data_IF_118705003503
#
_entry.id   IF_118705003503
#
_cell.length_a   1.000
_cell.length_b   1.000
_cell.length_c   1.000
_cell.angle_alpha   90.00
_cell.angle_beta   90.00
_cell.angle_gamma   90.00
#
_symmetry.space_group_name_H-M   'P 1'
#
loop_
_entity.id
_entity.type
_entity.pdbx_description
1 polymer ?
#
# COMPACT_ATOMS: atom_id res chain seq x y z
N UNK A 1 -5.76 -33.14 -3.43
CA UNK A 1 -5.65 -33.24 -1.95
C UNK A 1 -6.92 -32.36 -1.01
N UNK A 2 -7.00 -33.39 0.09
CA UNK A 2 -8.40 -33.25 0.51
C UNK A 2 -8.25 -32.52 1.89
N UNK A 3 -8.50 -30.85 1.64
CA UNK A 3 -8.82 -29.99 2.48
C UNK A 3 -9.35 -30.59 3.51
N UNK A 4 -8.88 -30.64 4.79
CA UNK A 4 -9.85 -31.20 6.12
C UNK A 4 -10.39 -29.98 6.61
N UNK A 5 -11.87 -29.87 6.44
CA UNK A 5 -12.65 -28.87 6.57
C UNK A 5 -13.24 -28.31 7.59
N UNK A 6 -13.23 -29.62 8.77
CA UNK A 6 -13.35 -28.97 10.03
C UNK A 6 -12.01 -29.56 11.05
N UNK A 7 -11.36 -28.37 11.29
CA UNK A 7 -10.17 -28.40 12.61
C UNK A 7 -11.20 -28.23 13.49
N UNK A 8 -12.45 -27.34 13.51
CA UNK A 8 -12.97 -26.90 14.78
C UNK A 8 -14.38 -27.06 14.55
N UNK A 9 -15.60 -26.88 15.27
CA UNK A 9 -17.06 -26.88 14.96
C UNK A 9 -16.91 -25.51 15.72
N UNK A 10 -17.25 -24.19 14.50
CA UNK A 10 -17.52 -23.43 14.62
C UNK A 10 -18.88 -22.98 14.97
N UNK A 11 -19.15 -22.85 16.52
CA UNK A 11 -20.10 -22.52 16.86
C UNK A 11 -20.97 -20.72 16.12
N UNK A 12 -21.98 -20.58 15.34
CA UNK A 12 -21.62 -19.56 15.11
C UNK A 12 -22.30 -18.40 16.24
N UNK A 13 -20.97 -17.10 16.51
CA UNK A 13 -21.43 -16.28 17.66
C UNK A 13 -21.50 -15.00 17.27
N UNK A 14 -22.78 -14.42 17.30
CA UNK A 14 -23.37 -13.74 16.57
C UNK A 14 -23.37 -12.47 17.12
N UNK A 15 -22.64 -12.27 19.02
CA UNK A 15 -22.09 -11.76 19.43
C UNK A 15 -20.86 -10.88 18.78
N UNK A 16 -20.24 -11.93 18.22
CA UNK A 16 -18.68 -11.47 18.13
C UNK A 16 -18.99 -10.65 16.47
N UNK A 17 -19.94 -10.79 15.98
CA UNK A 17 -20.47 -10.35 14.46
C UNK A 17 -20.92 -8.75 15.03
N UNK A 18 -21.73 -8.77 16.41
CA UNK A 18 -22.16 -7.49 16.35
C UNK A 18 -20.92 -6.52 17.29
N UNK A 19 -20.14 -7.00 17.94
CA UNK A 19 -18.59 -6.80 18.49
C UNK A 19 -17.81 -5.95 16.87
N UNK A 20 -17.36 -7.10 16.08
CA UNK A 20 -16.80 -6.49 15.09
C UNK A 20 -18.07 -5.26 14.38
N UNK A 21 -18.61 -5.45 14.08
CA UNK A 21 -19.90 -4.14 13.60
C UNK A 21 -19.52 -3.06 14.65
N UNK A 22 -19.34 -2.95 15.94
CA UNK A 22 -19.69 -1.92 16.74
C UNK A 22 -17.91 -1.19 16.44
N UNK A 23 -17.30 -1.83 16.54
CA UNK A 23 -15.42 -1.71 16.32
C UNK A 23 -15.15 -0.65 14.77
N UNK A 24 -16.35 -0.71 13.98
CA UNK A 24 -16.04 -0.15 12.48
C UNK A 24 -15.58 1.00 12.42
N UNK A 25 -16.32 1.86 13.67
CA UNK A 25 -15.50 3.39 13.42
C UNK A 25 -14.51 3.89 14.20
N UNK A 26 -13.86 2.81 14.93
CA UNK A 26 -12.45 2.71 15.42
C UNK A 26 -11.48 1.52 14.94
N UNK A 27 -11.56 1.17 13.61
CA UNK A 27 -11.26 0.12 13.08
C UNK A 27 -11.05 0.81 11.75
N UNK A 28 -9.89 1.51 11.25
CA UNK A 28 -10.34 1.94 9.83
C UNK A 28 -10.51 0.83 8.86
N UNK A 29 -9.38 -0.34 8.52
CA UNK A 29 -8.88 -1.21 7.96
C UNK A 29 -10.59 -2.00 7.32
N UNK A 30 -11.63 -2.57 8.30
CA UNK A 30 -12.72 -2.68 7.99
C UNK A 30 -13.70 -1.76 7.12
N UNK A 31 -13.59 -0.63 6.42
CA UNK A 31 -13.88 -0.05 5.36
C UNK A 31 -12.93 -0.04 3.88
N UNK A 32 -11.74 -0.09 3.93
CA UNK A 32 -11.08 -0.26 3.07
C UNK A 32 -11.77 -1.21 1.65
N UNK A 33 -12.24 -2.01 1.96
CA UNK A 33 -13.22 -2.89 0.61
C UNK A 33 -13.90 -1.81 -0.14
N UNK A 34 -14.55 -0.71 0.39
CA UNK A 34 -15.72 -0.14 -0.14
C UNK A 34 -14.88 1.79 -0.48
N UNK A 35 -13.84 1.90 -0.38
CA UNK A 35 -13.10 3.14 -0.48
C UNK A 35 -13.01 3.40 -1.89
N UNK A 36 -12.70 5.08 -2.54
CA UNK A 36 -12.74 5.25 -3.59
C UNK A 36 -11.01 4.82 -4.17
N UNK A 37 -11.48 4.21 -5.56
CA UNK A 37 -9.61 4.24 -6.16
C UNK A 37 -9.77 5.24 -7.12
N UNK A 38 -9.86 5.93 -7.29
CA UNK A 38 -10.17 6.78 -9.08
C UNK A 38 -9.09 7.93 -8.48
N UNK A 39 -8.29 8.44 -7.57
CA UNK A 39 -7.24 8.83 -7.85
C UNK A 39 -5.84 8.35 -7.78
N UNK A 40 -5.93 6.61 -7.66
CA UNK A 40 -5.10 5.83 -7.73
C UNK A 40 -4.67 5.54 -8.96
N UNK A 41 -6.00 5.03 -9.59
CA UNK A 41 -6.00 4.53 -10.96
C UNK A 41 -5.76 5.88 -12.10
N UNK A 42 -6.07 7.00 -12.25
CA UNK A 42 -6.06 7.96 -12.61
C UNK A 42 -4.43 8.28 -12.31
N UNK A 43 -3.49 8.52 -11.19
CA UNK A 43 -2.36 8.63 -10.84
C UNK A 43 -1.88 7.68 -11.79
N UNK A 44 -1.66 5.56 -11.62
CA UNK A 44 -1.38 4.74 -12.44
C UNK A 44 -1.33 5.13 -13.65
N UNK A 45 -2.30 5.82 -14.12
CA UNK A 45 -1.92 5.57 -15.77
C UNK A 45 -1.55 6.97 -16.22
N UNK A 46 -1.17 7.71 -15.51
CA UNK A 46 0.23 8.82 -15.33
C UNK A 46 1.02 8.68 -15.73
N UNK A 47 1.66 7.62 -14.78
CA UNK A 47 2.69 6.83 -15.06
C UNK A 47 3.51 5.69 -15.82
N UNK A 48 4.29 6.79 -16.77
CA UNK A 48 5.25 5.88 -18.17
C UNK A 48 6.46 5.03 -17.81
N UNK A 49 6.65 5.15 -16.12
CA UNK A 49 7.69 4.19 -15.87
C UNK A 49 7.45 2.72 -15.92
N UNK A 50 8.58 1.89 -16.02
CA UNK A 50 8.77 0.48 -16.02
C UNK A 50 8.47 -0.25 -15.50
N UNK A 51 9.65 0.54 -14.17
CA UNK A 51 9.60 -0.05 -12.85
C UNK A 51 10.09 0.48 -11.81
N UNK A 52 9.16 -0.20 -10.52
CA UNK A 52 8.94 0.22 -9.61
C UNK A 52 9.46 -0.07 -8.20
N UNK A 53 10.05 0.82 -7.61
CA UNK A 53 10.77 0.15 -6.64
C UNK A 53 10.14 0.79 -5.39
N UNK A 54 9.71 0.09 -4.51
CA UNK A 54 9.13 0.55 -3.60
C UNK A 54 10.04 0.28 -1.82
N UNK A 55 10.56 1.28 -1.16
CA UNK A 55 11.11 1.52 -0.24
C UNK A 55 9.96 0.96 1.09
N UNK A 56 10.52 0.40 1.80
CA UNK A 56 9.32 0.15 2.99
C UNK A 56 9.62 -1.30 3.48
N UNK A 57 9.34 -1.25 4.93
CA UNK A 57 9.53 -2.99 5.66
C UNK A 57 7.98 -2.67 6.38
N UNK A 58 8.31 -4.56 6.67
CA UNK A 58 6.75 -5.11 7.03
C UNK A 58 5.56 -4.87 6.09
N UNK A 59 4.32 -4.83 7.01
CA UNK A 59 3.10 -3.87 6.42
C UNK A 59 3.85 -2.85 5.00
N UNK A 60 4.56 -2.18 4.73
CA UNK A 60 4.73 -0.78 3.71
C UNK A 60 4.56 -1.57 2.29
N UNK A 61 5.29 -3.30 2.53
CA UNK A 61 5.81 -4.03 1.69
C UNK A 61 5.18 -5.30 1.28
N UNK A 62 5.09 -6.08 2.33
CA UNK A 62 4.92 -7.24 2.24
C UNK A 62 3.66 -7.65 1.54
N UNK A 63 2.37 -6.69 1.56
CA UNK A 63 1.10 -6.95 1.57
C UNK A 63 1.24 -7.06 -0.23
N UNK A 64 1.79 -5.63 -0.93
CA UNK A 64 1.76 -5.59 -2.10
C UNK A 64 2.69 -6.59 -3.01
N UNK A 65 3.48 -6.94 -2.35
CA UNK A 65 4.00 -7.77 -2.79
C UNK A 65 3.68 -9.37 -3.08
N UNK A 66 2.80 -9.90 -1.74
CA UNK A 66 2.25 -11.28 -2.23
C UNK A 66 0.87 -10.91 -2.84
N UNK A 67 0.33 -9.81 -3.08
CA UNK A 67 -0.52 -10.31 -4.25
C UNK A 67 -0.22 -9.88 -5.61
N UNK A 68 1.06 -9.15 -5.46
CA UNK A 68 1.94 -8.92 -6.99
C UNK A 68 2.50 -10.56 -7.47
N UNK A 69 2.78 -10.98 -6.57
CA UNK A 69 3.43 -12.78 -6.75
C UNK A 69 2.72 -13.69 -6.91
N UNK A 70 1.58 -13.40 -6.52
CA UNK A 70 -0.19 -14.32 -6.71
C UNK A 70 -0.68 -14.03 -8.07
N UNK A 71 -0.45 -12.85 -8.43
CA UNK A 71 -1.51 -12.54 -9.54
C UNK A 71 0.12 -12.43 -10.80
N UNK A 72 0.91 -11.84 -10.76
CA UNK A 72 1.86 -11.54 -11.76
C UNK A 72 3.02 -12.53 -12.06
N UNK A 73 3.22 -13.67 -12.71
CA UNK A 73 4.72 -14.17 -12.27
C UNK A 73 5.77 -13.47 -13.30
N UNK A 74 6.50 -12.74 -12.58
CA UNK A 74 8.06 -11.84 -12.84
C UNK A 74 8.11 -11.92 -14.45
N UNK A 75 8.99 -11.11 -15.29
CA UNK A 75 10.36 -10.07 -15.35
C UNK A 75 10.39 -9.72 -16.70
N UNK A 76 11.17 -8.07 -16.34
CA UNK A 76 11.78 -7.64 -16.67
C UNK A 76 12.47 -5.88 -16.31
N UNK A 77 14.12 -6.20 -16.02
CA UNK A 77 14.32 -5.08 -16.18
C UNK A 77 14.79 -3.96 -16.48
N UNK A 78 14.41 -3.16 -16.19
CA UNK A 78 15.03 -1.64 -17.17
C UNK A 78 15.29 -0.20 -16.82
N UNK A 79 15.94 0.43 -17.10
CA UNK A 79 16.64 1.48 -15.98
C UNK A 79 15.30 2.65 -15.75
N UNK A 80 14.29 2.83 -16.37
CA UNK A 80 13.04 3.55 -15.99
C UNK A 80 12.34 3.32 -14.56
N UNK A 81 13.07 4.32 -13.59
CA UNK A 81 12.72 3.79 -12.14
C UNK A 81 11.41 4.64 -11.36
N UNK A 82 11.01 4.16 -10.72
CA UNK A 82 9.55 4.68 -10.30
C UNK A 82 10.11 4.65 -8.42
N UNK A 83 10.08 5.58 -7.72
CA UNK A 83 10.52 5.10 -6.12
C UNK A 83 9.48 5.40 -5.40
N UNK A 84 9.02 4.29 -4.80
CA UNK A 84 7.63 4.25 -3.39
C UNK A 84 7.89 4.51 -2.33
N UNK A 85 8.12 5.55 -1.55
CA UNK A 85 8.83 5.61 -0.30
C UNK A 85 7.63 5.56 0.98
N UNK A 86 7.90 4.36 1.11
CA UNK A 86 6.11 4.17 1.90
C UNK A 86 7.12 4.01 3.62
N UNK A 87 6.34 4.65 4.75
CA UNK A 87 6.30 4.45 5.61
C UNK A 87 5.10 5.52 6.38
N UNK A 88 4.13 4.42 7.48
CA UNK A 88 3.28 4.84 8.14
C UNK A 88 3.42 5.98 9.02
N UNK A 89 4.45 5.89 9.89
CA UNK A 89 4.97 7.42 10.60
C UNK A 89 5.56 8.14 10.04
N UNK A 90 6.44 8.21 8.63
CA UNK A 90 7.28 9.08 8.01
C UNK A 90 8.40 9.18 8.86
N UNK A 91 9.04 8.57 9.92
CA UNK A 91 9.94 8.29 10.62
C UNK A 91 10.52 7.00 10.65
N UNK A 92 10.14 6.07 10.00
CA UNK A 92 11.36 4.55 9.93
C UNK A 92 12.81 4.89 9.35
N UNK A 93 13.22 4.22 10.35
CA UNK A 93 15.06 4.70 10.34
C UNK A 93 15.33 4.08 9.09
N UNK A 94 15.00 3.01 8.83
CA UNK A 94 15.10 1.76 7.93
C UNK A 94 14.90 2.53 6.36
N UNK A 95 13.68 2.91 6.28
CA UNK A 95 12.85 3.55 5.01
C UNK A 95 13.88 4.45 4.75
N UNK A 96 14.15 5.34 5.72
CA UNK A 96 14.80 6.91 5.45
C UNK A 96 16.32 6.48 5.17
N UNK A 97 17.00 6.03 6.05
CA UNK A 97 18.39 5.73 5.60
C UNK A 97 18.34 4.63 3.92
N UNK A 98 17.41 4.11 3.97
CA UNK A 98 17.58 3.65 2.51
C UNK A 98 17.35 4.76 1.31
N UNK A 99 16.56 5.54 1.53
CA UNK A 99 16.06 6.08 0.29
C UNK A 99 16.99 7.57 0.57
N UNK A 100 17.74 7.87 1.38
CA UNK A 100 18.35 9.25 1.62
C UNK A 100 20.26 8.20 0.81
N UNK A 101 20.06 6.93 1.14
CA UNK A 101 21.28 6.10 0.25
C UNK A 101 21.03 6.35 -1.27
N UNK A 102 19.85 5.93 -1.59
CA UNK A 102 19.39 6.06 -3.16
C UNK A 102 19.63 7.09 -3.28
N UNK A 103 19.20 8.15 -2.91
CA UNK A 103 19.20 9.85 -3.45
C UNK A 103 20.61 10.49 -3.40
N UNK A 104 21.51 9.61 -2.91
CA UNK A 104 22.87 10.12 -2.78
C UNK A 104 23.75 9.35 -3.88
N UNK A 105 23.27 8.18 -4.77
CA UNK A 105 23.07 7.55 -6.05
C UNK A 105 22.71 8.24 -7.34
N UNK A 106 21.26 8.36 -7.37
CA UNK A 106 20.50 8.93 -8.28
C UNK A 106 19.68 10.11 -8.00
N UNK A 107 19.28 10.72 -8.77
CA UNK A 107 18.39 12.29 -8.13
C UNK A 107 16.67 11.77 -7.94
N UNK A 108 16.27 11.99 -7.08
CA UNK A 108 15.35 11.41 -6.51
C UNK A 108 14.25 12.52 -6.69
N UNK A 109 13.39 13.18 -7.09
CA UNK A 109 12.56 14.48 -7.57
C UNK A 109 11.31 14.13 -7.84
N UNK A 110 10.39 14.99 -7.99
CA UNK A 110 8.91 15.58 -8.36
C UNK A 110 8.42 14.00 -9.27
N UNK A 111 9.51 13.89 -10.56
CA UNK A 111 9.69 13.20 -11.27
C UNK A 111 9.55 11.42 -11.84
N UNK A 112 10.35 11.40 -10.33
CA UNK A 112 10.16 9.77 -9.92
C UNK A 112 10.20 9.48 -8.41
N UNK A 113 9.66 10.10 -8.05
CA UNK A 113 9.24 10.16 -6.54
C UNK A 113 7.65 9.94 -6.06
N UNK A 114 7.00 8.79 -5.34
CA UNK A 114 6.00 9.23 -4.51
C UNK A 114 6.14 8.87 -3.32
N UNK A 115 5.40 9.53 -2.32
CA UNK A 115 5.58 9.55 -0.75
C UNK A 115 3.95 8.73 -0.63
N UNK A 116 4.14 7.41 0.54
CA UNK A 116 2.89 7.17 1.13
C UNK A 116 2.90 7.56 2.67
N UNK A 117 2.53 7.64 3.28
CA UNK A 117 2.50 8.03 4.86
C UNK A 117 1.35 9.37 5.67
N UNK A 118 1.35 8.93 6.60
CA UNK A 118 0.58 9.85 7.09
C UNK A 118 0.51 11.15 6.85
N UNK A 119 -0.75 11.74 7.04
CA UNK A 119 -0.58 13.23 6.98
C UNK A 119 0.07 14.07 7.62
N UNK A 120 0.66 15.27 7.73
CA UNK A 120 1.28 15.66 8.90
C UNK A 120 2.65 14.78 9.19
N UNK A 121 3.15 13.71 8.84
CA UNK A 121 4.58 13.43 8.61
C UNK A 121 5.34 14.04 8.19
N UNK A 122 6.78 13.25 8.71
CA UNK A 122 8.24 14.19 8.16
C UNK A 122 8.31 13.96 6.44
N UNK A 123 7.97 12.82 6.19
CA UNK A 123 7.77 12.54 4.89
C UNK A 123 6.72 13.05 3.49
N UNK A 124 5.70 13.34 4.31
CA UNK A 124 4.63 14.10 3.39
C UNK A 124 5.09 15.45 3.68
N UNK A 125 5.65 16.23 4.75
CA UNK A 125 6.10 17.52 4.74
C UNK A 125 7.39 17.54 3.59
N UNK A 126 8.21 16.60 3.52
CA UNK A 126 9.11 17.01 2.35
C UNK A 126 8.56 16.45 1.06
N UNK A 127 7.25 15.51 0.87
CA UNK A 127 6.86 16.04 -0.27
C UNK A 127 6.25 16.97 -0.98
N UNK A 128 5.50 17.89 -0.09
CA UNK A 128 5.09 19.30 0.20
C UNK A 128 6.36 20.26 -0.85
N UNK A 129 7.37 20.10 -0.01
CA UNK A 129 8.51 20.94 0.09
C UNK A 129 9.31 20.81 -1.57
N UNK A 130 9.44 19.65 -2.26
CA UNK A 130 9.47 19.51 -3.02
C UNK A 130 8.57 18.63 -4.21
N UNK A 131 7.20 19.48 -4.10
CA UNK A 131 5.98 19.24 -5.33
C UNK A 131 6.09 17.70 -5.37
N UNK A 132 6.73 16.47 -4.70
CA UNK A 132 6.79 15.16 -4.91
C UNK A 132 5.26 15.01 -4.67
N UNK A 133 4.26 13.78 -5.43
CA UNK A 133 2.99 13.27 -5.31
C UNK A 133 3.59 12.69 -3.83
N UNK A 134 2.25 12.54 -3.08
CA UNK A 134 1.91 12.18 -1.75
C UNK A 134 0.87 11.67 -1.95
N UNK A 135 0.32 10.07 -1.39
CA UNK A 135 -1.22 9.71 -0.74
C UNK A 135 -1.05 9.72 0.98
N UNK A 136 -2.28 9.57 0.88
CA UNK A 136 -2.23 10.08 2.95
C UNK A 136 -2.73 8.39 2.80
N UNK A 137 -2.22 8.18 4.21
CA UNK A 137 -2.18 6.49 4.97
C UNK A 137 -2.77 6.73 5.88
N UNK A 138 -4.52 6.85 6.39
CA UNK A 138 -5.28 6.74 6.72
C UNK A 138 -4.39 6.07 8.79
N UNK A 139 -4.72 7.15 9.66
CA UNK A 139 -4.06 6.93 11.11
C UNK A 139 -4.63 5.94 11.60
N UNK A 140 -6.08 5.07 11.34
CA UNK A 140 -6.67 4.02 12.11
C UNK A 140 -6.58 2.55 11.67
N UNK A 141 -5.60 2.71 10.17
CA UNK A 141 -5.31 1.97 9.32
C UNK A 141 -3.92 1.25 10.14
N UNK A 142 -3.85 0.10 10.52
CA UNK A 142 -2.36 -0.57 11.20
C UNK A 142 -1.56 -0.99 9.93
N UNK A 143 -0.04 -1.08 10.15
CA UNK A 143 0.49 -1.17 8.83
C UNK A 143 0.62 -2.30 8.78
N UNK A 144 0.28 -3.34 9.68
CA UNK A 144 0.18 -4.76 9.52
C UNK A 144 -1.24 -5.08 8.05
N UNK A 145 -2.02 -4.24 8.12
CA UNK A 145 -3.84 -4.46 7.88
C UNK A 145 -3.64 -3.25 6.68
N UNK A 146 -2.38 -2.43 5.87
CA UNK A 146 -2.54 -1.66 5.00
C UNK A 146 -2.66 -2.62 3.53
N UNK A 147 -3.00 -3.10 3.20
CA UNK A 147 -2.79 -4.17 1.82
C UNK A 147 -3.85 -3.61 0.92
N UNK A 148 -4.74 -3.07 2.05
CA UNK A 148 -6.22 -2.96 0.53
C UNK A 148 -5.87 -1.09 0.67
N UNK A 149 -5.09 -0.51 1.72
CA UNK A 149 -5.33 0.50 1.77
C UNK A 149 -4.24 1.13 0.29
N UNK A 150 -3.93 2.44 0.19
CA UNK A 150 -3.09 3.19 -0.89
C UNK A 150 -1.71 2.35 -0.25
N UNK A 151 -1.29 1.86 0.70
CA UNK A 151 0.34 1.32 0.73
C UNK A 151 -0.51 0.17 -0.12
N UNK A 152 -0.81 -0.61 -0.42
CA UNK A 152 -0.78 -1.46 -1.14
C UNK A 152 -1.57 -1.72 -2.83
N UNK A 153 -2.42 -0.83 -2.75
CA UNK A 153 -3.32 -0.24 -4.06
C UNK A 153 -2.57 -0.16 -4.68
N UNK A 154 -1.57 1.55 -4.34
CA UNK A 154 -0.64 2.29 -5.64
C UNK A 154 0.38 1.24 -6.28
N UNK A 155 1.11 0.95 -5.30
CA UNK A 155 2.32 0.08 -6.47
C UNK A 155 1.27 -1.58 -6.93
N UNK A 156 -0.04 -1.92 -6.91
CA UNK A 156 -0.54 -2.81 -7.23
C UNK A 156 -1.06 -2.30 -8.77
N UNK A 157 -1.64 -1.12 -8.77
CA UNK A 157 -2.41 -0.21 -9.82
C UNK A 157 -1.00 0.44 -10.79
N UNK A 158 -0.27 0.52 -10.48
CA UNK A 158 1.21 0.86 -11.22
C UNK A 158 1.72 -0.74 -12.42
N UNK A 159 1.16 -1.36 -11.79
CA UNK A 159 1.69 -2.86 -12.02
C UNK A 159 0.88 -3.43 -12.85
N UNK A 160 -0.13 -2.68 -12.87
CA UNK A 160 -1.35 -3.24 -14.09
C UNK A 160 -2.79 -4.11 -13.74
N UNK A 161 -2.69 -4.04 -11.54
CA UNK A 161 -3.71 -5.31 -11.16
C UNK A 161 -4.67 -4.29 -11.42
N UNK A 162 -6.03 -4.93 -11.55
CA UNK A 162 -7.51 -4.12 -11.29
C UNK A 162 -7.69 -4.44 -10.02
N UNK A 163 -7.73 -2.87 -9.23
CA UNK A 163 -7.71 -3.08 -7.64
C UNK A 163 -8.87 -2.84 -7.35
N UNK A 164 -9.88 -2.41 -8.40
CA UNK A 164 -11.54 -2.28 -8.03
C UNK A 164 -12.01 -3.92 -7.73
N UNK A 165 -11.62 -4.73 -8.37
CA UNK A 165 -11.89 -6.22 -8.71
C UNK A 165 -11.53 -6.80 -7.29
N UNK A 166 -10.22 -6.81 -6.88
CA UNK A 166 -9.77 -6.85 -5.89
C UNK A 166 -10.47 -6.56 -4.78
N UNK A 167 -10.70 -5.13 -4.76
CA UNK A 167 -11.29 -4.92 -3.72
C UNK A 167 -12.58 -5.40 -3.01
N UNK A 168 -13.21 -5.65 -4.57
CA UNK A 168 -14.69 -6.34 -4.85
C UNK A 168 -14.74 -7.72 -4.12
N UNK A 169 -13.51 -8.17 -4.44
CA UNK A 169 -13.53 -9.96 -3.89
C UNK A 169 -13.51 -10.04 -2.21
N UNK A 170 -12.90 -8.47 -2.03
CA UNK A 170 -13.23 -8.39 -0.33
C UNK A 170 -14.76 -7.94 0.56
N UNK A 171 -15.24 -7.78 -0.16
CA UNK A 171 -16.98 -7.23 -0.04
C UNK A 171 -17.96 -8.38 -0.01
#
# INVERSE_FOLDING_TARGET
MEYCKNFYQIKSNSEIFERIKAERKEVGYYNLPYQDTAEIKDYAQSISKKHIVVLGIGGSSLGARAVYEFLLPSNDYNKDLLFLVISKSGNTIETISIFKYLNSLVEIDSSNCTIISEAGSILTRLANDNNIKAFDLAENVGGRFSVFSVVGLVPLAMVGVDIDNLLNGCK
#
